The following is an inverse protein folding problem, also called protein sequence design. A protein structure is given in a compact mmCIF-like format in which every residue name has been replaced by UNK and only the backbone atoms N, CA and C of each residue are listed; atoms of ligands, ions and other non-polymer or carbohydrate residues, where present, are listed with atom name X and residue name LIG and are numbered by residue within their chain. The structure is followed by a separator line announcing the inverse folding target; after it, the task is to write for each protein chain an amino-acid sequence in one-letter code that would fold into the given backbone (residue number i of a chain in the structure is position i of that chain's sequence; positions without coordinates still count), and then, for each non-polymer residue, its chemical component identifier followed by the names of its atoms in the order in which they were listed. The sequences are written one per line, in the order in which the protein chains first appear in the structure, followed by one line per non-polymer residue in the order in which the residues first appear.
data_IF_259721086579
#
_entry.id   IF_259721086579
#
_cell.length_a   1.000
_cell.length_b   1.000
_cell.length_c   1.000
_cell.angle_alpha   90.00
_cell.angle_beta   90.00
_cell.angle_gamma   90.00
#
_symmetry.space_group_name_H-M   'P 1'
#
loop_
_entity.id
_entity.type
_entity.pdbx_description
1 polymer ?
#
# COMPACT_ATOMS: atom_id res chain seq x y z
N UNK A 1 -4.19 8.55 56.43
CA UNK A 1 -3.37 9.19 55.16
C UNK A 1 -2.05 7.98 55.23
N UNK A 2 -2.24 7.37 54.18
CA UNK A 2 -0.84 7.06 54.04
C UNK A 2 -0.58 6.21 52.41
N UNK A 3 0.54 6.58 51.68
CA UNK A 3 1.20 6.20 50.93
C UNK A 3 1.04 6.57 49.34
N UNK A 4 1.53 7.61 48.78
CA UNK A 4 2.02 8.07 47.62
C UNK A 4 3.23 6.89 47.25
N UNK A 5 2.56 5.29 46.74
CA UNK A 5 3.53 4.56 46.04
C UNK A 5 4.29 5.30 44.91
N UNK A 6 5.72 5.12 44.77
CA UNK A 6 6.79 5.61 43.99
C UNK A 6 6.34 4.79 42.72
N UNK A 7 5.80 4.97 41.84
CA UNK A 7 5.85 4.43 40.72
C UNK A 7 7.04 4.37 40.20
N UNK A 8 7.33 2.89 40.67
CA UNK A 8 8.85 2.31 40.17
C UNK A 8 8.44 2.16 38.53
N UNK A 9 9.45 2.88 37.91
CA UNK A 9 9.58 2.74 36.34
C UNK A 9 10.53 1.35 36.47
N UNK A 10 9.85 0.26 36.07
CA UNK A 10 10.88 -0.66 35.19
C UNK A 10 11.10 -0.28 33.76
N UNK A 11 12.42 -0.21 33.82
CA UNK A 11 12.89 -0.51 32.10
C UNK A 11 13.37 -2.17 31.96
N UNK A 12 11.90 -3.03 31.58
CA UNK A 12 12.10 -3.83 30.97
C UNK A 12 12.35 -3.89 29.38
N UNK A 13 13.71 -4.16 29.46
CA UNK A 13 14.47 -4.54 28.23
C UNK A 13 14.07 -6.03 28.38
N UNK A 14 13.27 -6.55 26.89
CA UNK A 14 13.19 -8.28 26.54
C UNK A 14 11.68 -8.28 26.08
N UNK A 15 11.03 -8.21 25.01
CA UNK A 15 9.63 -8.83 24.63
C UNK A 15 10.00 -8.28 22.84
N UNK A 16 10.19 -9.25 21.99
CA UNK A 16 9.90 -9.18 20.83
C UNK A 16 7.96 -9.70 20.78
N UNK A 17 7.58 -8.84 20.14
CA UNK A 17 6.02 -8.92 20.62
C UNK A 17 5.33 -7.50 20.05
N UNK A 18 4.75 -7.57 18.90
CA UNK A 18 4.17 -6.30 17.89
C UNK A 18 3.28 -5.79 18.78
N UNK A 19 4.11 -3.93 19.06
CA UNK A 19 3.39 -3.20 19.66
C UNK A 19 1.98 -3.04 18.65
N UNK A 20 1.00 -3.25 19.10
CA UNK A 20 -0.38 -3.51 18.29
C UNK A 20 -0.59 -1.51 18.95
N UNK A 21 0.68 -0.86 18.29
CA UNK A 21 0.08 0.81 18.00
C UNK A 21 -1.36 0.58 17.21
N UNK A 22 -1.49 1.51 17.55
CA UNK A 22 -3.02 2.06 17.05
C UNK A 22 -2.73 2.40 15.92
N UNK A 23 -3.25 1.85 14.64
CA UNK A 23 -3.13 2.17 13.06
C UNK A 23 -2.98 3.39 13.24
N UNK A 24 -2.12 4.59 13.47
CA UNK A 24 -2.15 5.39 12.38
C UNK A 24 -1.89 5.46 11.13
N UNK A 25 -3.32 4.81 10.06
CA UNK A 25 -3.07 4.21 8.76
C UNK A 25 -1.77 5.17 7.82
N UNK A 26 -1.04 4.92 8.04
CA UNK A 26 0.27 5.53 7.59
C UNK A 26 -0.42 6.02 6.07
N UNK A 27 0.24 7.00 5.30
CA UNK A 27 0.05 7.30 4.13
C UNK A 27 0.49 6.37 3.14
N UNK A 28 1.30 5.48 3.62
CA UNK A 28 2.03 3.91 2.71
C UNK A 28 0.70 3.02 2.56
N UNK A 29 -0.01 2.73 3.49
CA UNK A 29 -0.86 1.90 4.20
C UNK A 29 -2.35 1.89 3.43
N UNK A 30 -2.77 3.42 3.28
CA UNK A 30 -3.39 3.48 2.46
C UNK A 30 -3.46 3.79 0.96
N UNK A 31 -2.00 4.30 1.01
CA UNK A 31 -1.12 3.54 -1.35
C UNK A 31 -1.50 2.18 -0.93
N UNK A 32 -1.09 1.08 -0.13
CA UNK A 32 -1.26 -0.01 -0.47
C UNK A 32 -3.16 -0.19 -0.74
N UNK A 33 -3.71 -0.53 0.24
CA UNK A 33 -4.97 -0.40 0.38
C UNK A 33 -6.05 -0.34 -1.27
N UNK A 34 -5.32 0.63 -1.60
CA UNK A 34 -5.60 1.65 -2.88
C UNK A 34 -5.08 0.85 -3.72
N UNK A 35 -3.50 0.65 -3.89
CA UNK A 35 -3.17 0.07 -4.93
C UNK A 35 -3.72 -1.37 -5.16
N UNK A 36 -4.16 -2.25 -4.22
CA UNK A 36 -5.10 -3.47 -4.27
C UNK A 36 -6.27 -3.27 -4.69
N UNK A 37 -7.14 -2.33 -4.60
CA UNK A 37 -8.37 -1.86 -5.25
C UNK A 37 -8.46 -1.56 -6.28
N UNK A 38 -7.22 -0.50 -6.69
CA UNK A 38 -6.80 -0.36 -8.05
C UNK A 38 -6.74 -1.93 -9.13
N UNK A 39 -5.66 -2.39 -8.65
CA UNK A 39 -5.39 -3.57 -9.32
C UNK A 39 -6.38 -4.69 -9.71
N UNK A 40 -7.55 -4.81 -8.73
CA UNK A 40 -8.49 -5.47 -8.90
C UNK A 40 -9.75 -5.28 -9.58
N UNK A 41 -9.64 -3.82 -9.81
CA UNK A 41 -10.59 -3.27 -10.67
C UNK A 41 -10.13 -3.05 -12.03
N UNK A 42 -8.62 -2.78 -12.09
CA UNK A 42 -7.65 -3.24 -13.20
C UNK A 42 -7.91 -4.17 -14.13
N UNK A 43 -7.74 -5.44 -13.48
CA UNK A 43 -7.67 -6.67 -13.68
C UNK A 43 -9.11 -7.11 -14.24
N UNK A 44 -10.53 -6.60 -13.22
CA UNK A 44 -11.34 -6.79 -14.06
C UNK A 44 -12.04 -6.13 -15.49
N UNK A 45 -11.67 -4.81 -15.25
CA UNK A 45 -11.20 -4.08 -16.52
C UNK A 45 -10.70 -4.45 -17.68
N UNK A 46 -9.58 -5.33 -17.44
CA UNK A 46 -8.11 -5.20 -18.57
C UNK A 46 -8.53 -6.59 -19.28
N UNK A 47 -8.02 -6.66 -20.55
CA UNK A 47 -8.19 -8.28 -21.59
C UNK A 47 -7.01 -9.04 -21.15
N UNK A 48 -7.01 -10.54 -21.57
CA UNK A 48 -5.94 -11.29 -21.27
C UNK A 48 -4.83 -10.54 -21.89
N UNK A 49 -4.70 -10.12 -23.69
CA UNK A 49 -3.97 -9.14 -23.85
C UNK A 49 -2.75 -8.48 -23.47
N UNK A 50 -3.67 -7.55 -22.99
CA UNK A 50 -3.62 -6.23 -21.78
C UNK A 50 -2.52 -7.10 -20.84
N UNK A 51 -3.01 -7.87 -20.31
CA UNK A 51 -2.76 -8.69 -18.73
C UNK A 51 -1.24 -9.00 -19.53
N UNK A 52 -1.01 -9.67 -20.81
CA UNK A 52 -0.25 -10.14 -20.88
C UNK A 52 0.83 -9.84 -21.39
N UNK A 53 0.72 -8.73 -22.42
CA UNK A 53 1.56 -7.48 -22.71
C UNK A 53 2.15 -6.57 -21.41
N UNK A 54 1.57 -6.70 -20.48
CA UNK A 54 2.07 -6.20 -19.09
C UNK A 54 2.92 -6.81 -18.06
N UNK A 55 2.47 -7.90 -18.10
CA UNK A 55 3.29 -9.49 -17.62
C UNK A 55 4.28 -9.23 -18.15
N UNK A 56 4.61 -9.32 -19.74
CA UNK A 56 5.82 -9.54 -20.51
C UNK A 56 7.17 -8.38 -20.25
N UNK A 57 6.32 -7.10 -20.03
CA UNK A 57 7.39 -5.71 -19.54
C UNK A 57 7.68 -6.00 -18.05
N UNK A 58 7.55 -7.37 -17.31
CA UNK A 58 7.53 -7.25 -15.87
C UNK A 58 9.17 -6.86 -15.49
N UNK A 59 9.82 -6.13 -14.88
CA UNK A 59 9.21 -5.29 -13.73
C UNK A 59 8.63 -3.85 -13.90
N UNK A 60 8.71 -3.03 -15.36
CA UNK A 60 8.59 -2.06 -15.75
C UNK A 60 7.31 -2.27 -16.13
N UNK A 61 5.93 -0.75 -15.32
CA UNK A 61 5.16 -0.50 -15.88
C UNK A 61 4.79 0.13 -17.35
N UNK A 62 4.02 -0.43 -18.64
CA UNK A 62 4.17 0.58 -19.52
C UNK A 62 3.76 1.61 -19.11
N UNK A 63 3.76 2.86 -19.78
CA UNK A 63 3.80 4.20 -19.69
C UNK A 63 1.89 4.23 -19.70
N UNK A 64 1.35 3.50 -20.47
CA UNK A 64 -0.52 3.70 -20.68
C UNK A 64 -0.84 3.38 -19.76
N UNK A 65 -0.46 2.18 -18.97
CA UNK A 65 -0.51 1.53 -17.53
C UNK A 65 -0.69 2.11 -16.43
N UNK A 66 0.95 2.74 -16.56
CA UNK A 66 1.07 3.98 -15.44
C UNK A 66 0.02 4.68 -15.54
N UNK A 67 -0.10 5.33 -16.26
CA UNK A 67 -1.11 6.64 -16.44
C UNK A 67 -2.86 5.96 -15.97
N UNK A 68 -3.25 5.29 -16.59
CA UNK A 68 -4.72 5.17 -15.88
C UNK A 68 -4.63 4.34 -14.90
N UNK A 69 -3.45 3.74 -13.55
CA UNK A 69 -3.34 3.56 -12.53
C UNK A 69 -2.91 5.23 -11.52
N UNK A 70 -2.37 5.96 -12.12
CA UNK A 70 -2.04 7.09 -11.89
C UNK A 70 -3.22 7.93 -11.47
N UNK A 71 -4.15 8.19 -12.60
CA UNK A 71 -5.57 8.76 -12.82
C UNK A 71 -6.62 7.82 -12.05
N UNK A 72 -6.33 6.72 -12.42
CA UNK A 72 -7.74 5.68 -11.18
C UNK A 72 -7.71 6.04 -9.71
N UNK A 73 -6.26 5.93 -9.23
CA UNK A 73 -5.63 5.88 -7.78
C UNK A 73 -5.71 7.21 -7.79
N UNK A 74 -5.48 8.74 -7.88
CA UNK A 74 -5.70 10.21 -8.14
C UNK A 74 -7.20 10.18 -7.67
N UNK A 75 -8.24 9.65 -8.25
CA UNK A 75 -9.52 9.42 -8.01
C UNK A 75 -10.23 8.97 -7.01
N UNK A 76 -9.46 7.76 -6.35
CA UNK A 76 -9.40 7.04 -5.69
C UNK A 76 -8.79 7.88 -3.82
N UNK A 77 -7.65 8.70 -3.62
CA UNK A 77 -7.31 8.93 -2.83
C UNK A 77 -7.04 10.62 -2.41
N UNK A 78 -7.03 10.96 -3.83
CA UNK A 78 -6.70 12.29 -4.45
C UNK A 78 -5.41 12.50 -4.80
N UNK A 79 -5.20 13.57 -5.96
CA UNK A 79 -3.93 13.78 -6.98
C UNK A 79 -2.72 13.93 -5.80
N UNK A 80 -3.18 15.05 -5.21
CA UNK A 80 -2.32 15.90 -3.80
C UNK A 80 -1.51 13.76 -2.99
N UNK A 81 -1.99 13.04 -2.80
CA UNK A 81 -1.09 11.55 -2.45
C UNK A 81 -0.49 10.80 -3.41
N UNK A 82 -0.94 11.11 -4.66
CA UNK A 82 -0.41 9.96 -5.68
C UNK A 82 1.12 10.86 -6.31
N UNK A 83 1.04 12.40 -6.10
CA UNK A 83 2.43 12.85 -6.24
C UNK A 83 3.65 12.41 -5.31
N UNK A 84 3.48 11.90 -4.17
CA UNK A 84 4.34 11.13 -3.28
C UNK A 84 4.86 10.16 -3.78
N UNK A 85 6.26 10.16 -3.98
CA UNK A 85 7.14 8.96 -4.64
C UNK A 85 7.27 7.90 -3.65
N UNK A 86 6.81 7.98 -2.19
CA UNK A 86 6.73 6.73 -1.82
C UNK A 86 4.96 5.98 -1.86
N UNK A 87 4.45 7.04 -2.59
CA UNK A 87 3.27 6.42 -2.71
C UNK A 87 2.90 5.62 -4.55
N UNK A 88 3.96 6.30 -5.01
CA UNK A 88 3.96 5.70 -6.77
C UNK A 88 5.14 4.12 -6.55
N UNK A 89 5.96 4.02 -5.58
CA UNK A 89 6.08 2.71 -5.19
C UNK A 89 5.71 1.91 -4.29
N UNK A 90 4.69 2.27 -3.68
CA UNK A 90 3.95 1.38 -2.54
C UNK A 90 2.98 0.89 -3.55
N UNK A 91 2.25 1.59 -4.32
CA UNK A 91 1.61 1.11 -5.33
C UNK A 91 1.65 0.80 -6.60
N UNK A 92 3.17 0.57 -6.99
CA UNK A 92 3.47 -0.43 -8.24
C UNK A 92 3.87 -1.81 -7.64
N UNK A 93 4.22 -1.54 -6.26
CA UNK A 93 4.04 -3.30 -5.42
C UNK A 93 3.34 -3.58 -4.93
N UNK A 94 2.08 -2.81 -4.46
CA UNK A 94 1.14 -3.31 -4.49
C UNK A 94 -0.07 -3.93 -5.51
N UNK A 95 0.20 -3.21 -6.62
CA UNK A 95 -0.07 -3.33 -7.72
C UNK A 95 0.24 -5.00 -8.55
N UNK A 96 1.54 -4.92 -8.30
CA UNK A 96 2.06 -6.41 -8.28
C UNK A 96 1.74 -7.68 -8.17
N UNK A 97 1.44 -6.95 -6.48
CA UNK A 97 0.98 -8.06 -5.17
C UNK A 97 -0.19 -8.38 -5.96
N UNK A 98 -1.11 -7.72 -5.71
CA UNK A 98 -2.62 -8.04 -6.15
C UNK A 98 -2.82 -8.90 -7.52
N UNK A 99 -1.98 -8.38 -8.36
CA UNK A 99 -2.07 -8.85 -9.42
C UNK A 99 -1.81 -10.22 -9.37
N UNK A 100 -0.39 -10.68 -9.04
CA UNK A 100 0.50 -11.81 -8.33
C UNK A 100 -1.02 -12.93 -8.08
N UNK A 101 -1.66 -12.59 -7.19
CA UNK A 101 -2.95 -13.24 -6.27
C UNK A 101 -4.21 -13.52 -7.02
N UNK A 102 -4.28 -12.96 -8.58
CA UNK A 102 -5.53 -12.93 -9.27
C UNK A 102 -5.20 -13.94 -10.52
N UNK A 103 -4.04 -14.00 -10.67
CA UNK A 103 -3.36 -14.96 -11.81
C UNK A 103 -2.60 -16.75 -11.22
#
# INVERSE_FOLDING_TARGET
RPHRAEAHLVYSSGGTGPAILPHEDSPMDVAYDVGESVAASWYGTTTQGELNELLADRPILPADVDRVLLKDCAQRIGEYKTDLQGVRRALREAFWTKLDQLI
#
